data_IF_340432190196
#
_entry.id   IF_340432190196
#
_cell.length_a   1.000
_cell.length_b   1.000
_cell.length_c   1.000
_cell.angle_alpha   90.00
_cell.angle_beta   90.00
_cell.angle_gamma   90.00
#
_symmetry.space_group_name_H-M   'P 1'
#
loop_
_entity.id
_entity.type
_entity.pdbx_description
1 polymer ?
#
# COMPACT_ATOMS: atom_id res chain seq x y z
N UNK A 1 21.81 -5.93 -24.69
CA UNK A 1 21.33 -5.31 -23.31
C UNK A 1 21.48 -6.56 -21.94
N UNK A 2 21.67 -6.25 -20.61
CA UNK A 2 21.27 -6.82 -19.56
C UNK A 2 20.83 -6.07 -18.77
N UNK A 3 19.83 -6.64 -17.98
CA UNK A 3 18.90 -5.85 -16.78
C UNK A 3 19.15 -6.26 -15.76
N UNK A 4 19.21 -6.29 -14.85
CA UNK A 4 18.73 -7.21 -13.20
C UNK A 4 18.07 -6.32 -12.55
N UNK A 5 17.37 -7.46 -11.69
CA UNK A 5 15.46 -7.16 -11.07
C UNK A 5 16.04 -6.09 -10.29
N UNK A 6 17.29 -6.61 -9.14
CA UNK A 6 17.66 -6.31 -8.13
C UNK A 6 17.79 -4.80 -8.38
N UNK A 7 18.78 -4.38 -9.63
CA UNK A 7 19.27 -2.67 -9.94
C UNK A 7 18.48 -1.89 -10.72
N UNK A 8 17.14 -3.03 -10.37
CA UNK A 8 15.79 -1.71 -11.40
C UNK A 8 14.61 -1.65 -10.10
N UNK A 9 14.72 -2.88 -8.70
CA UNK A 9 13.76 -2.58 -8.19
C UNK A 9 14.05 -1.69 -6.99
N UNK A 10 15.61 -1.73 -6.66
CA UNK A 10 15.73 -1.13 -5.15
C UNK A 10 15.62 0.49 -5.70
N UNK A 11 16.75 1.02 -6.81
CA UNK A 11 16.37 2.23 -7.16
C UNK A 11 14.69 2.91 -7.81
N UNK A 12 14.26 2.18 -7.70
CA UNK A 12 12.76 2.78 -7.71
C UNK A 12 11.90 2.78 -6.62
N UNK A 13 12.07 1.92 -5.32
CA UNK A 13 11.56 1.70 -4.40
C UNK A 13 12.04 3.15 -3.47
N UNK A 14 13.19 3.58 -3.79
CA UNK A 14 14.46 4.31 -3.17
C UNK A 14 13.90 6.22 -3.75
N UNK A 15 13.23 6.12 -5.01
CA UNK A 15 13.13 7.44 -5.69
C UNK A 15 14.54 7.36 -6.46
N UNK A 16 15.77 6.77 -6.79
CA UNK A 16 16.85 7.55 -6.88
C UNK A 16 16.48 7.22 -8.53
N UNK A 17 15.53 6.73 -9.43
CA UNK A 17 15.37 6.97 -11.03
C UNK A 17 14.86 7.89 -11.27
N UNK A 18 15.27 8.44 -11.88
CA UNK A 18 14.25 10.02 -13.20
C UNK A 18 12.78 8.85 -13.28
N UNK A 19 11.90 10.17 -13.13
CA UNK A 19 10.87 10.10 -13.63
C UNK A 19 10.36 9.55 -14.72
N UNK A 20 10.81 9.91 -16.07
CA UNK A 20 10.89 9.43 -17.43
C UNK A 20 10.96 7.84 -17.30
N UNK A 21 11.28 7.31 -16.41
CA UNK A 21 11.71 5.88 -16.28
C UNK A 21 10.83 4.95 -15.57
N UNK A 22 10.62 5.94 -14.62
CA UNK A 22 9.40 5.65 -13.64
C UNK A 22 8.00 3.78 -14.52
N UNK A 23 7.57 4.51 -15.35
CA UNK A 23 6.80 3.56 -15.91
C UNK A 23 7.01 2.45 -16.60
N UNK A 24 8.10 2.75 -17.59
CA UNK A 24 8.86 2.05 -18.24
C UNK A 24 9.69 0.44 -16.88
N UNK A 25 9.98 1.33 -16.29
CA UNK A 25 10.66 0.08 -15.02
C UNK A 25 9.34 -0.86 -14.35
N UNK A 26 8.55 0.46 -13.82
CA UNK A 26 6.95 -0.41 -13.06
C UNK A 26 6.44 -1.86 -14.25
N UNK A 27 6.42 -1.75 -15.50
CA UNK A 27 6.13 -2.42 -16.97
C UNK A 27 7.09 -3.41 -16.83
N UNK A 28 8.06 -3.27 -17.02
CA UNK A 28 9.58 -4.67 -17.09
C UNK A 28 9.19 -5.07 -15.38
N UNK A 29 9.40 -4.81 -14.45
CA UNK A 29 9.55 -5.38 -13.03
C UNK A 29 8.16 -6.30 -13.38
N UNK A 30 6.67 -5.26 -13.49
CA UNK A 30 5.56 -6.27 -13.26
C UNK A 30 6.01 -7.46 -14.21
N UNK A 31 6.71 -7.60 -15.52
CA UNK A 31 6.35 -8.44 -16.30
C UNK A 31 7.55 -10.27 -15.48
N UNK A 32 8.24 -9.61 -14.55
CA UNK A 32 9.02 -10.55 -14.40
C UNK A 32 8.59 -11.62 -12.81
N UNK A 33 7.47 -11.10 -12.58
CA UNK A 33 7.13 -11.92 -11.15
C UNK A 33 7.70 -11.81 -9.78
N UNK A 34 7.08 -12.21 -9.06
CA UNK A 34 8.42 -11.84 -8.03
C UNK A 34 9.55 -13.07 -7.99
N UNK A 35 10.01 -12.52 -9.19
CA UNK A 35 11.42 -13.70 -9.24
C UNK A 35 12.55 -13.79 -7.88
N UNK A 36 12.56 -12.22 -7.07
CA UNK A 36 13.57 -11.67 -6.29
C UNK A 36 13.15 -12.43 -5.35
N UNK A 37 13.87 -12.65 -3.73
CA UNK A 37 13.90 -13.32 -2.39
C UNK A 37 12.30 -12.92 -2.16
N UNK A 38 11.86 -13.64 -1.09
CA UNK A 38 10.81 -13.21 -0.23
C UNK A 38 11.23 -11.81 0.83
N UNK A 39 12.44 -11.61 0.86
CA UNK A 39 13.21 -10.40 1.57
C UNK A 39 13.02 -8.99 0.58
N UNK A 40 13.60 -9.50 -0.54
CA UNK A 40 13.40 -8.64 -1.79
C UNK A 40 12.13 -7.80 -2.31
N UNK A 41 11.00 -8.69 -2.29
CA UNK A 41 9.45 -8.33 -2.42
C UNK A 41 8.87 -7.58 -1.72
N UNK A 42 9.56 -7.44 -0.43
CA UNK A 42 8.84 -5.98 0.36
C UNK A 42 9.00 -4.77 -0.44
N UNK A 43 10.39 -4.96 -0.61
CA UNK A 43 11.00 -3.81 -1.78
C UNK A 43 10.60 -3.29 -2.98
N UNK A 44 10.13 -4.67 -3.81
CA UNK A 44 9.62 -4.79 -5.07
C UNK A 44 8.24 -4.28 -4.99
N UNK A 45 8.01 -4.86 -3.64
CA UNK A 45 6.29 -4.24 -3.51
C UNK A 45 5.64 -2.75 -3.42
N UNK A 46 6.66 -2.65 -3.27
CA UNK A 46 6.69 -0.95 -2.73
C UNK A 46 6.82 -0.32 -3.52
N UNK A 47 7.72 -0.16 -4.25
CA UNK A 47 8.17 0.34 -6.05
C UNK A 47 6.93 -0.06 -6.37
N UNK A 48 6.05 -0.94 -6.76
CA UNK A 48 4.80 -0.81 -7.02
C UNK A 48 3.92 -0.35 -6.82
N UNK A 49 3.55 -0.45 -5.44
CA UNK A 49 2.25 0.38 -4.51
C UNK A 49 2.47 1.68 -4.82
N UNK A 50 4.13 2.41 -4.74
CA UNK A 50 4.18 3.88 -4.61
C UNK A 50 4.18 4.45 -6.51
N UNK A 51 4.32 3.64 -7.38
CA UNK A 51 4.61 3.84 -8.92
C UNK A 51 3.13 3.28 -9.36
N UNK A 52 1.93 3.80 -8.76
CA UNK A 52 0.61 3.58 -9.44
C UNK A 52 0.39 2.04 -9.88
N UNK A 53 1.11 1.26 -9.73
CA UNK A 53 0.79 -0.31 -10.12
C UNK A 53 0.57 -1.53 -8.74
N UNK A 54 -0.21 -0.70 -7.78
CA UNK A 54 -0.69 -1.16 -6.33
C UNK A 54 -1.55 -2.78 -6.86
N UNK A 55 -2.86 -2.76 -7.67
CA UNK A 55 -3.45 -4.03 -8.41
C UNK A 55 -2.62 -5.04 -8.46
N UNK A 56 -1.33 -4.91 -8.88
CA UNK A 56 -0.32 -5.64 -9.67
C UNK A 56 0.06 -6.36 -8.37
N UNK A 57 0.59 -5.22 -7.36
CA UNK A 57 1.41 -5.52 -6.02
C UNK A 57 0.11 -6.50 -4.88
N UNK A 58 -0.75 -6.53 -5.30
CA UNK A 58 -1.49 -7.40 -4.69
C UNK A 58 -2.16 -9.05 -5.61
N UNK A 59 -1.52 -8.74 -7.05
CA UNK A 59 -1.99 -9.89 -7.99
C UNK A 59 -1.00 -10.70 -7.65
N UNK A 60 0.18 -10.19 -7.30
CA UNK A 60 1.56 -10.82 -7.19
C UNK A 60 1.11 -11.57 -5.64
N UNK A 61 1.22 -10.76 -4.76
CA UNK A 61 0.59 -11.28 -3.14
C UNK A 61 -0.28 -12.79 -3.26
N UNK A 62 -1.34 -12.55 -4.43
CA UNK A 62 -2.12 -13.91 -4.53
C UNK A 62 -1.66 -14.67 -5.52
N UNK A 63 -0.80 -14.61 -6.14
CA UNK A 63 -0.52 -15.11 -7.58
C UNK A 63 -0.50 -17.14 -7.38
N UNK A 64 -1.00 -17.52 -8.16
CA UNK A 64 -1.08 -18.85 -7.91
C UNK A 64 0.05 -19.79 -8.17
N UNK A 65 1.75 -19.26 -8.02
CA UNK A 65 2.93 -19.67 -8.08
C UNK A 65 3.32 -20.28 -7.11
N UNK A 66 4.40 -20.60 -6.82
CA UNK A 66 5.09 -20.91 -5.24
C UNK A 66 5.95 -19.87 -5.21
N UNK A 67 5.62 -18.78 -5.58
CA UNK A 67 6.73 -17.48 -5.02
C UNK A 67 4.94 -16.56 -4.84
N UNK A 68 4.60 -16.54 -4.22
CA UNK A 68 3.46 -16.30 -3.66
C UNK A 68 3.15 -16.21 -2.01
N UNK A 69 2.47 -15.22 -1.50
CA UNK A 69 1.59 -16.10 0.03
C UNK A 69 0.92 -16.27 0.09
N UNK A 70 -0.10 -16.43 -1.07
CA UNK A 70 -1.03 -17.41 -1.25
C UNK A 70 -0.52 -18.93 -0.84
N UNK A 71 0.78 -19.53 -1.99
CA UNK A 71 1.76 -20.72 -1.63
C UNK A 71 2.04 -21.07 -0.02
N UNK A 72 2.48 -19.94 0.50
CA UNK A 72 2.58 -19.99 1.73
C UNK A 72 1.62 -20.13 2.61
N UNK A 73 0.34 -19.69 2.47
CA UNK A 73 -0.67 -20.13 3.36
C UNK A 73 -1.35 -21.53 2.40
N UNK A 74 -1.14 -21.78 1.53
CA UNK A 74 -1.99 -23.02 1.07
C UNK A 74 -0.81 -24.46 1.56
N UNK A 75 -0.45 -24.18 1.89
CA UNK A 75 1.14 -25.24 2.47
C UNK A 75 0.79 -25.74 3.64
N UNK A 76 -0.56 -24.85 4.01
CA UNK A 76 -0.86 -25.22 5.63
C UNK A 76 0.10 -24.33 6.68
N UNK A 77 1.17 -23.24 6.41
CA UNK A 77 1.80 -22.69 7.46
C UNK A 77 1.06 -21.76 7.96
N UNK A 78 1.56 -21.45 9.50
CA UNK A 78 0.94 -20.57 10.20
C UNK A 78 1.71 -19.11 10.59
N UNK A 79 2.82 -19.25 9.73
CA UNK A 79 4.18 -18.56 9.90
C UNK A 79 5.13 -18.01 8.25
N UNK A 80 5.36 -17.10 8.39
CA UNK A 80 5.76 -16.44 6.84
C UNK A 80 7.23 -17.08 7.18
N UNK A 81 7.61 -17.64 5.98
CA UNK A 81 9.09 -18.53 5.72
C UNK A 81 10.06 -17.67 4.82
N UNK A 82 11.77 -18.01 5.36
CA UNK A 82 12.77 -17.14 5.32
C UNK A 82 12.87 -17.39 3.06
N UNK A 83 12.19 -18.35 2.90
CA UNK A 83 12.28 -18.35 0.91
C UNK A 83 10.91 -18.77 0.59
N UNK A 84 10.85 -18.49 -0.75
CA UNK A 84 9.30 -19.03 -1.21
C UNK A 84 8.90 -19.86 -0.46
N UNK A 85 9.50 -21.06 -0.83
CA UNK A 85 9.86 -22.72 -1.31
C UNK A 85 11.12 -23.56 -0.60
N UNK A 86 10.85 -24.31 0.35
CA UNK A 86 11.68 -25.24 0.56
C UNK A 86 12.71 -25.89 -0.86
N UNK A 87 12.30 -25.40 -2.28
CA UNK A 87 13.25 -25.93 -3.42
C UNK A 87 14.33 -24.87 -4.15
N UNK A 88 13.83 -23.66 -3.39
CA UNK A 88 14.35 -22.76 -3.66
C UNK A 88 15.57 -22.41 -2.65
N UNK A 89 15.81 -23.32 -1.58
CA UNK A 89 16.77 -23.26 -0.56
C UNK A 89 16.05 -24.34 0.61
N UNK A 90 17.14 -25.29 0.51
CA UNK A 90 17.08 -26.38 1.70
C UNK A 90 17.38 -26.45 2.28
N UNK A 91 17.88 -25.09 3.10
CA UNK A 91 18.20 -24.59 4.53
C UNK A 91 17.65 -23.53 5.38
N UNK A 92 16.08 -23.45 4.77
CA UNK A 92 15.42 -22.70 4.85
C UNK A 92 14.99 -22.40 6.54
N UNK A 93 14.72 -21.86 7.28
CA UNK A 93 14.04 -21.77 8.58
C UNK A 93 12.06 -21.43 7.65
N UNK A 94 11.55 -22.56 8.57
CA UNK A 94 9.80 -21.78 8.48
C UNK A 94 9.60 -21.05 9.15
N UNK A 95 10.26 -20.19 9.88
CA UNK A 95 9.23 -18.85 10.76
C UNK A 95 10.45 -17.56 10.88
N UNK A 96 10.09 -16.90 9.52
CA UNK A 96 10.96 -15.81 9.20
C UNK A 96 10.57 -14.52 9.10
N UNK A 97 10.79 -13.49 10.15
CA UNK A 97 10.25 -12.38 10.28
C UNK A 97 10.20 -11.23 8.87
N UNK A 98 11.19 -11.25 8.05
CA UNK A 98 11.43 -10.80 6.80
C UNK A 98 10.07 -11.37 5.53
N UNK A 99 9.55 -12.52 6.09
CA UNK A 99 8.24 -13.16 5.03
C UNK A 99 7.44 -12.50 5.46
N UNK A 100 7.47 -11.68 6.45
CA UNK A 100 5.94 -11.04 6.85
C UNK A 100 5.85 -9.74 6.23
N UNK A 101 6.14 -9.11 4.84
CA UNK A 101 6.34 -8.12 4.12
C UNK A 101 4.79 -7.45 4.07
N UNK A 102 3.38 -8.12 3.67
CA UNK A 102 2.45 -7.96 3.58
C UNK A 102 2.15 -7.78 4.95
N UNK A 103 2.32 -7.77 5.77
CA UNK A 103 2.09 -6.76 7.38
C UNK A 103 2.56 -5.63 7.25
N UNK A 104 3.59 -5.39 7.01
CA UNK A 104 4.31 -4.23 6.37
C UNK A 104 3.41 -3.12 6.13
N UNK A 105 3.28 -4.22 4.82
CA UNK A 105 2.72 -3.07 3.17
C UNK A 105 0.81 -2.85 3.18
N UNK A 106 0.39 -4.27 3.65
CA UNK A 106 -0.67 -3.62 3.62
C UNK A 106 -1.42 -2.46 4.79
N UNK A 107 -0.95 -2.60 6.32
CA UNK A 107 -1.38 -1.08 7.21
C UNK A 107 -0.53 0.19 5.60
N UNK A 108 0.30 0.49 5.61
CA UNK A 108 0.77 1.43 4.64
C UNK A 108 0.45 1.31 3.39
N UNK A 109 -0.34 0.99 2.55
CA UNK A 109 -0.46 1.18 0.92
C UNK A 109 -2.25 0.71 1.33
N UNK A 110 -2.81 0.22 1.53
CA UNK A 110 -4.19 -0.34 1.91
C UNK A 110 -4.99 -0.20 2.97
N UNK A 111 -4.83 0.06 3.66
CA UNK A 111 -5.58 1.15 4.62
C UNK A 111 -4.84 2.37 4.37
N UNK A 112 -3.61 2.84 3.75
CA UNK A 112 -2.85 4.04 3.21
C UNK A 112 -1.93 4.58 4.75
N UNK A 113 -2.38 4.32 5.71
CA UNK A 113 -1.61 4.96 6.93
C UNK A 113 -0.03 4.94 7.25
N UNK A 114 0.42 5.94 6.55
CA UNK A 114 1.94 6.25 6.97
C UNK A 114 2.27 7.53 8.18
N UNK A 115 3.27 7.32 8.83
CA UNK A 115 3.45 9.10 9.57
C UNK A 115 3.99 9.86 7.86
N UNK A 116 3.62 11.31 8.72
CA UNK A 116 3.77 12.34 7.63
C UNK A 116 5.10 13.22 8.76
N UNK A 117 5.31 13.02 9.64
CA UNK A 117 6.26 13.30 10.38
C UNK A 117 6.46 12.51 12.04
N UNK A 118 8.11 12.75 12.41
CA UNK A 118 8.02 11.87 13.84
C UNK A 118 7.06 12.17 15.05
N UNK A 119 6.86 10.90 15.83
CA UNK A 119 6.35 10.92 16.55
C UNK A 119 4.53 10.68 16.18
N UNK A 120 4.62 10.50 14.93
CA UNK A 120 2.84 10.80 14.51
C UNK A 120 2.25 12.15 14.73
N UNK A 121 2.55 12.83 15.06
CA UNK A 121 1.91 14.39 15.27
C UNK A 121 1.35 14.68 13.77
N UNK A 122 1.71 14.50 13.38
CA UNK A 122 0.64 14.47 11.40
C UNK A 122 1.25 12.77 10.72
N UNK A 123 0.18 12.45 10.47
CA UNK A 123 -0.15 10.93 9.34
C UNK A 123 -0.78 11.51 8.19
N UNK A 124 0.23 10.54 7.11
CA UNK A 124 -0.44 10.46 5.60
C UNK A 124 -1.47 9.41 5.74
N UNK A 125 -2.88 9.59 5.21
CA UNK A 125 -4.21 8.59 5.01
C UNK A 125 -4.13 8.76 3.27
N UNK A 126 -3.59 7.56 2.37
CA UNK A 126 -3.31 7.80 1.53
C UNK A 126 -4.09 6.44 1.07
N UNK A 127 -5.33 6.06 0.89
CA UNK A 127 -5.61 4.69 0.63
C UNK A 127 -5.65 4.13 -1.12
N UNK A 128 -4.89 2.85 -1.24
CA UNK A 128 -4.82 2.16 -2.32
C UNK A 128 -5.80 1.04 -2.05
N UNK A 129 -6.73 0.72 -3.43
CA UNK A 129 -7.72 0.02 -3.44
C UNK A 129 -7.49 -1.27 -4.14
N UNK A 130 -6.60 -1.33 -5.35
CA UNK A 130 -5.93 -2.56 -5.45
C UNK A 130 -6.72 -3.54 -5.90
N UNK A 131 -7.91 -2.82 -6.66
CA UNK A 131 -9.31 -4.28 -6.57
C UNK A 131 -9.90 -4.38 -5.48
N UNK A 132 -9.49 -4.29 -4.72
CA UNK A 132 -10.39 -4.73 -3.28
C UNK A 132 -11.40 -3.69 -2.64
N UNK A 133 -13.05 -4.32 -2.41
CA UNK A 133 -13.86 -3.39 -2.72
C UNK A 133 -14.02 -2.73 -1.05
N UNK A 134 -13.23 -3.17 -0.05
CA UNK A 134 -13.31 -2.29 0.78
C UNK A 134 -11.84 -2.98 1.57
N UNK A 135 -11.47 -2.13 2.78
CA UNK A 135 -10.60 -2.68 3.88
C UNK A 135 -10.74 -1.41 5.35
N UNK A 136 -10.76 -2.03 6.37
CA UNK A 136 -10.51 -1.84 7.37
C UNK A 136 -9.66 -2.39 8.54
N UNK A 137 -8.83 -1.53 9.23
CA UNK A 137 -7.98 -1.64 10.14
C UNK A 137 -7.69 -0.54 11.26
N UNK A 138 -6.57 -1.34 11.84
CA UNK A 138 -6.17 -0.12 12.91
C UNK A 138 -4.66 -0.37 13.56
N UNK A 139 -4.22 0.97 13.24
CA UNK A 139 -3.05 0.99 13.01
C UNK A 139 -2.32 1.68 14.54
N UNK A 140 -1.20 1.27 15.24
CA UNK A 140 -1.33 1.42 16.69
C UNK A 140 0.09 2.74 16.51
N UNK A 141 0.13 3.23 16.85
CA UNK A 141 1.10 4.92 17.04
C UNK A 141 1.77 4.94 18.51
N UNK A 142 2.39 5.69 18.86
CA UNK A 142 2.70 6.38 20.27
C UNK A 142 1.73 7.07 21.04
N UNK A 143 0.61 8.09 20.27
CA UNK A 143 -0.15 8.96 20.45
C UNK A 143 -1.94 8.10 20.59
N UNK A 144 -1.93 6.85 19.99
CA UNK A 144 -3.19 5.76 20.31
C UNK A 144 -3.07 5.34 18.88
N UNK A 145 -4.16 4.88 18.47
CA UNK A 145 -4.77 4.21 17.57
C UNK A 145 -5.34 5.08 16.00
N UNK A 146 -4.89 4.80 15.07
CA UNK A 146 -5.75 5.42 13.95
C UNK A 146 -6.36 4.08 13.24
N UNK A 147 -7.87 4.40 13.31
CA UNK A 147 -8.66 3.72 13.02
C UNK A 147 -8.78 4.03 11.19
N UNK A 148 -9.18 3.25 10.51
CA UNK A 148 -9.48 3.19 9.10
C UNK A 148 -10.71 2.35 8.63
N UNK A 149 -11.73 2.79 7.90
CA UNK A 149 -12.23 1.75 7.36
C UNK A 149 -13.43 2.43 5.99
N UNK A 150 -12.52 1.83 4.93
CA UNK A 150 -13.03 2.61 3.71
C UNK A 150 -13.64 1.53 2.66
N UNK A 151 -14.79 2.05 1.99
CA UNK A 151 -15.71 1.20 0.86
C UNK A 151 -15.50 1.95 -0.40
N UNK A 152 -15.44 1.13 -1.47
CA UNK A 152 -15.90 1.47 -2.83
C UNK A 152 -17.08 0.49 -3.22
N UNK A 153 -18.03 1.53 -3.03
CA UNK A 153 -19.53 0.91 -3.33
C UNK A 153 -20.15 1.96 -4.37
N UNK A 154 -19.48 2.18 -5.95
CA UNK A 154 -20.05 2.68 -6.60
C UNK A 154 -19.39 4.09 -6.25
N UNK A 155 -19.48 4.90 -5.05
CA UNK A 155 -18.42 5.97 -4.60
C UNK A 155 -17.25 5.52 -3.99
N UNK A 156 -16.23 6.15 -3.91
CA UNK A 156 -15.32 5.85 -2.32
C UNK A 156 -15.86 6.65 -1.16
N UNK A 157 -15.59 5.86 -0.04
CA UNK A 157 -16.29 6.10 1.01
C UNK A 157 -14.82 5.97 2.11
N UNK A 158 -14.20 6.87 3.55
CA UNK A 158 -13.51 6.47 4.06
C UNK A 158 -13.49 7.50 5.41
N UNK A 159 -14.06 6.22 6.31
CA UNK A 159 -14.39 6.83 7.90
C UNK A 159 -12.98 6.55 8.86
N UNK A 160 -12.70 7.58 9.07
CA UNK A 160 -11.49 7.80 9.87
C UNK A 160 -11.45 8.35 11.76
N UNK A 161 -10.69 7.42 12.52
CA UNK A 161 -10.80 7.69 13.87
C UNK A 161 -9.32 8.19 14.31
N UNK A 162 -8.57 9.47 14.47
CA UNK A 162 -7.61 9.99 15.01
C UNK A 162 -7.84 9.87 16.33
N UNK A 163 -6.72 9.87 17.07
CA UNK A 163 -6.36 10.20 18.74
C UNK A 163 -6.08 11.88 18.20
N UNK A 164 -6.94 12.57 19.31
CA UNK A 164 -6.84 14.17 19.51
C UNK A 164 -5.03 14.84 19.03
N UNK A 165 -4.09 14.14 19.22
CA UNK A 165 -3.12 14.46 19.40
C UNK A 165 -2.58 14.55 17.72
N UNK A 166 -2.98 13.91 17.01
CA UNK A 166 -2.46 13.54 15.52
C UNK A 166 -3.81 14.25 14.53
N UNK A 167 -3.05 15.03 13.45
CA UNK A 167 -3.71 15.43 12.40
C UNK A 167 -3.16 14.27 11.28
N UNK A 168 -4.18 14.82 9.95
CA UNK A 168 -3.83 13.54 9.09
C UNK A 168 -4.09 14.80 8.08
N UNK A 169 -2.80 14.34 6.76
CA UNK A 169 -2.94 14.70 5.83
C UNK A 169 -3.68 13.81 4.29
N UNK A 170 -4.69 14.05 3.72
CA UNK A 170 -5.47 13.16 3.13
C UNK A 170 -5.83 13.07 1.72
N UNK A 171 -5.31 11.96 1.18
CA UNK A 171 -5.35 11.65 -0.48
C UNK A 171 -6.29 10.84 0.03
N UNK A 172 -7.68 10.65 -1.51
CA UNK A 172 -8.21 9.64 -1.40
C UNK A 172 -8.58 9.24 -3.22
N UNK A 173 -8.97 8.07 -3.44
CA UNK A 173 -8.96 8.00 -4.86
C UNK A 173 -9.73 8.39 -5.95
N UNK A 174 -9.91 8.77 -6.24
CA UNK A 174 -11.52 9.83 -7.50
C UNK A 174 -11.60 8.59 -8.29
N UNK A 175 -13.33 8.71 -8.57
CA UNK A 175 -13.73 8.00 -9.62
C UNK A 175 -13.82 9.08 -10.94
N UNK A 176 -13.64 8.67 -12.27
CA UNK A 176 -13.86 9.38 -13.16
C UNK A 176 -14.86 10.33 -12.99
N UNK A 177 -16.09 10.22 -12.88
CA UNK A 177 -17.15 11.21 -12.66
C UNK A 177 -16.78 12.08 -11.07
N UNK A 178 -16.24 11.94 -10.45
CA UNK A 178 -16.60 12.76 -8.91
C UNK A 178 -15.95 13.93 -9.16
N UNK A 179 -16.96 14.77 -8.46
CA UNK A 179 -16.84 16.82 -9.00
C UNK A 179 -16.15 16.87 -7.73
N UNK A 180 -15.81 16.37 -6.99
CA UNK A 180 -15.08 16.74 -5.55
C UNK A 180 -15.21 16.03 -4.06
N UNK A 181 -14.47 16.29 -2.94
CA UNK A 181 -14.66 15.31 -1.43
C UNK A 181 -15.53 16.39 -0.85
N UNK A 182 -16.21 15.42 0.25
CA UNK A 182 -17.45 16.19 1.15
C UNK A 182 -16.55 15.31 2.51
N UNK A 183 -16.61 16.22 4.02
CA UNK A 183 -16.25 16.06 4.84
C UNK A 183 -16.85 16.05 6.05
N UNK A 184 -17.73 15.19 6.82
CA UNK A 184 -18.82 14.70 7.74
C UNK A 184 -19.79 15.81 6.70
N UNK A 185 -20.27 15.16 5.66
CA UNK A 185 -20.86 15.92 4.63
C UNK A 185 -20.98 17.44 3.68
N UNK A 186 -20.16 17.94 4.26
CA UNK A 186 -19.63 19.51 4.15
C UNK A 186 -18.70 19.05 2.79
N UNK A 187 -19.09 19.85 2.03
CA UNK A 187 -17.91 20.15 0.40
C UNK A 187 -16.45 20.26 0.79
N UNK A 188 -15.66 20.10 1.05
CA UNK A 188 -14.39 20.33 1.65
C UNK A 188 -13.25 20.93 0.52
N UNK A 189 -12.47 21.72 0.15
CA UNK A 189 -11.44 22.25 -0.47
C UNK A 189 -10.48 21.09 -0.57
N UNK A 190 -10.63 20.92 -1.86
CA UNK A 190 -9.55 19.70 -2.64
C UNK A 190 -9.32 19.99 -4.10
N UNK A 191 -7.93 19.18 -4.45
CA UNK A 191 -7.32 19.60 -5.15
C UNK A 191 -7.08 18.21 -6.62
N UNK A 192 -7.99 18.00 -7.25
CA UNK A 192 -7.82 16.69 -8.13
C UNK A 192 -6.48 16.53 -8.70
N UNK A 193 -5.46 15.64 -8.56
CA UNK A 193 -4.25 15.12 -9.08
C UNK A 193 -4.09 13.84 -9.48
N UNK A 194 -4.38 14.19 -11.00
CA UNK A 194 -4.46 12.70 -11.91
C UNK A 194 -6.01 11.84 -11.30
N UNK A 195 -5.46 10.41 -10.40
CA UNK A 195 -6.96 9.40 -9.77
C UNK A 195 -7.21 9.83 -8.38
N UNK A 196 -6.55 10.96 -8.24
CA UNK A 196 -6.40 11.29 -6.42
C UNK A 196 -7.14 12.99 -6.10
N UNK A 197 -7.94 12.54 -5.33
CA UNK A 197 -8.36 14.24 -4.48
C UNK A 197 -7.54 14.02 -3.37
N UNK A 198 -6.95 15.42 -3.38
CA UNK A 198 -5.81 15.60 -2.39
C UNK A 198 -6.56 16.72 -1.48
N UNK A 199 -6.95 16.53 -0.15
CA UNK A 199 -7.32 17.42 0.90
C UNK A 199 -6.63 18.99 1.38
N UNK A 200 -6.82 19.92 0.81
CA UNK A 200 -5.99 21.16 1.26
C UNK A 200 -5.92 21.34 2.58
N UNK A 201 -6.59 20.49 3.11
CA UNK A 201 -6.48 21.20 4.74
C UNK A 201 -6.13 19.46 5.70
N UNK A 202 -5.73 19.52 6.83
CA UNK A 202 -5.51 18.78 7.57
C UNK A 202 -6.91 18.23 7.93
N UNK A 203 -7.40 16.92 8.34
CA UNK A 203 -8.44 16.23 9.31
C UNK A 203 -8.10 15.81 10.89
N UNK A 204 -8.79 16.24 11.56
CA UNK A 204 -8.79 15.86 12.89
C UNK A 204 -9.89 14.87 13.70
N UNK A 205 -9.25 14.52 14.31
CA UNK A 205 -10.53 13.36 15.28
C UNK A 205 -10.99 12.49 13.83
N UNK A 206 -12.71 12.41 14.30
CA UNK A 206 -13.46 11.42 14.05
C UNK A 206 -14.07 11.74 12.71
N UNK A 207 -14.00 11.54 11.21
CA UNK A 207 -14.37 12.36 10.39
C UNK A 207 -14.97 11.19 8.80
N UNK A 208 -15.84 11.53 8.22
CA UNK A 208 -16.30 10.84 7.41
C UNK A 208 -16.16 11.20 6.19
N UNK A 209 -15.31 10.71 5.21
CA UNK A 209 -14.95 11.63 3.82
C UNK A 209 -15.76 10.83 2.66
N UNK A 210 -16.16 11.29 1.72
CA UNK A 210 -16.97 11.17 0.33
C UNK A 210 -16.63 11.82 -0.66
N UNK A 211 -16.49 10.61 -1.69
CA UNK A 211 -15.49 11.03 -3.42
C UNK A 211 -16.93 11.16 -3.79
N UNK A 212 -17.42 11.94 -4.19
CA UNK A 212 -18.76 12.39 -4.78
C UNK A 212 -18.49 12.96 -5.96
#
# INVERSE_FOLDING_TARGET
>A
DHTSLHASLFPLAFDLTQEAHHRPLVAWLSSRGMACSVYAAQYFLEALFEHGAATHAIALMTAPGDRSWRHMVASGTTITWEAWDHKYKLNQDWNHAWGAAPANLLPRYILGVSPAAPGWTTANISPREAGLSFARGKVPTPEGAILVDWRREGTFTLALELPRSISARVDVPASEDSQGVYVNGKKASATRSDARWVLDEDVVGKVLIEVR
#
